data_IF_779461597137
#
_entry.id   IF_779461597137
#
_cell.length_a   1.000
_cell.length_b   1.000
_cell.length_c   1.000
_cell.angle_alpha   90.00
_cell.angle_beta   90.00
_cell.angle_gamma   90.00
#
_symmetry.space_group_name_H-M   'P 1'
#
loop_
_entity.id
_entity.type
_entity.pdbx_description
1 polymer ?
#
# COMPACT_ATOMS: atom_id res chain seq x y z
N UNK A 1 12.23 -7.62 10.75
CA UNK A 1 11.64 -5.54 10.61
C UNK A 1 12.42 -5.00 11.39
N UNK A 2 13.33 -3.63 10.94
CA UNK A 2 14.19 -2.51 11.59
C UNK A 2 13.94 -1.52 12.08
N UNK A 3 12.59 -1.20 11.94
CA UNK A 3 12.07 -0.13 12.60
C UNK A 3 11.30 -0.48 14.22
N UNK A 4 12.10 0.89 15.24
CA UNK A 4 11.22 0.21 16.15
C UNK A 4 9.67 0.64 16.54
N UNK A 5 9.53 -0.24 17.41
CA UNK A 5 7.75 -0.15 17.91
C UNK A 5 7.02 0.51 18.85
N UNK A 6 6.48 1.33 18.48
CA UNK A 6 5.98 2.37 19.34
C UNK A 6 4.81 1.49 19.81
N UNK A 7 4.82 1.06 21.28
CA UNK A 7 3.64 -0.25 21.69
C UNK A 7 2.73 0.86 21.94
N UNK A 8 3.46 2.04 22.75
CA UNK A 8 2.03 3.12 23.15
C UNK A 8 1.27 3.58 21.58
N UNK A 9 1.88 3.88 20.70
CA UNK A 9 1.00 4.25 19.78
C UNK A 9 0.07 2.98 19.52
N UNK A 10 0.63 2.17 19.03
CA UNK A 10 -0.02 0.61 18.67
C UNK A 10 -1.15 0.55 19.43
N UNK A 11 -0.91 0.03 20.83
CA UNK A 11 -2.09 -0.03 22.33
C UNK A 11 -3.00 1.02 21.84
N UNK A 12 -2.98 2.20 21.83
CA UNK A 12 -4.50 3.54 21.23
C UNK A 12 -4.94 3.21 20.55
N UNK A 13 -4.29 2.73 19.25
CA UNK A 13 -4.72 2.56 17.76
C UNK A 13 -5.47 0.98 18.17
N UNK A 14 -5.10 0.17 18.78
CA UNK A 14 -5.64 -1.36 19.00
C UNK A 14 -7.09 -0.75 19.99
N UNK A 15 -6.96 -0.04 20.80
CA UNK A 15 -8.10 0.47 22.01
C UNK A 15 -8.95 0.90 21.40
N UNK A 16 -8.88 2.18 20.18
CA UNK A 16 -9.92 2.25 19.56
C UNK A 16 -10.47 1.26 18.38
N UNK A 17 -9.52 0.63 17.67
CA UNK A 17 -9.91 -0.03 16.62
C UNK A 17 -11.28 -1.14 17.82
N UNK A 18 -10.62 -1.74 18.68
CA UNK A 18 -11.85 -2.77 19.57
C UNK A 18 -13.02 -1.88 20.20
N UNK A 19 -13.23 -0.60 20.39
CA UNK A 19 -14.24 0.16 21.07
C UNK A 19 -15.26 0.06 19.24
N UNK A 20 -14.28 0.38 18.25
CA UNK A 20 -15.16 0.73 17.18
C UNK A 20 -16.31 -0.39 16.64
N UNK A 21 -15.62 -1.82 17.07
CA UNK A 21 -16.35 -3.24 17.08
C UNK A 21 -15.84 -4.18 16.62
N UNK A 22 -15.60 -4.51 17.60
CA UNK A 22 -14.93 -6.06 17.85
C UNK A 22 -15.24 -7.02 17.43
N UNK A 23 -15.25 -7.91 16.34
CA UNK A 23 -15.72 -8.95 15.77
C UNK A 23 -14.92 -10.37 15.43
N UNK A 24 -14.99 -11.35 16.21
CA UNK A 24 -14.27 -12.40 16.39
C UNK A 24 -13.98 -12.86 14.67
N UNK A 25 -15.34 -12.88 14.10
CA UNK A 25 -14.87 -13.76 13.44
C UNK A 25 -14.89 -12.50 11.64
N UNK A 26 -14.66 -11.29 12.10
CA UNK A 26 -14.48 -10.60 11.12
C UNK A 26 -12.95 -11.44 10.28
N UNK A 27 -11.55 -11.83 11.12
CA UNK A 27 -10.53 -12.10 10.31
C UNK A 27 -11.17 -13.01 9.42
N UNK A 28 -11.53 -13.95 9.54
CA UNK A 28 -12.42 -15.41 9.10
C UNK A 28 -12.66 -14.80 7.67
N UNK A 29 -13.87 -13.86 7.89
CA UNK A 29 -14.68 -13.47 6.60
C UNK A 29 -13.94 -12.14 5.84
N UNK A 30 -12.02 -11.78 6.28
CA UNK A 30 -11.69 -11.25 5.43
C UNK A 30 -10.57 -11.47 4.87
N UNK A 31 -10.35 -13.16 5.19
CA UNK A 31 -9.40 -14.29 4.52
C UNK A 31 -10.49 -14.92 3.53
N UNK A 32 -11.48 -15.16 3.83
CA UNK A 32 -12.62 -15.58 3.14
C UNK A 32 -12.45 -14.68 1.63
N UNK A 33 -12.62 -13.84 1.93
CA UNK A 33 -13.08 -12.54 1.15
C UNK A 33 -11.40 -12.20 0.34
N UNK A 34 -10.67 -12.49 0.34
CA UNK A 34 -9.23 -12.33 -0.29
C UNK A 34 -9.24 -13.40 -0.99
N UNK A 35 -9.43 -14.86 -0.75
CA UNK A 35 -9.42 -15.80 -1.59
C UNK A 35 -10.55 -15.95 -2.44
N UNK A 36 -11.89 -15.21 -2.05
CA UNK A 36 -12.98 -15.48 -3.17
C UNK A 36 -12.26 -14.35 -4.44
N UNK A 37 -11.70 -13.04 -3.95
CA UNK A 37 -11.10 -11.88 -4.82
C UNK A 37 -10.58 -12.53 -6.13
N UNK A 38 -10.19 -13.42 -5.84
CA UNK A 38 -9.30 -13.97 -7.35
C UNK A 38 -7.93 -12.73 -7.96
N UNK A 39 -7.79 -13.24 -9.20
CA UNK A 39 -6.47 -12.75 -9.88
C UNK A 39 -6.93 -11.73 -10.23
N UNK A 40 -6.03 -9.98 -10.27
CA UNK A 40 -6.03 -9.15 -10.77
C UNK A 40 -5.17 -8.85 -11.93
N UNK A 41 -4.03 -9.31 -11.96
CA UNK A 41 -3.28 -8.50 -13.26
C UNK A 41 -3.68 -8.19 -14.19
N UNK A 42 -4.71 -9.20 -14.94
CA UNK A 42 -5.40 -8.13 -16.17
C UNK A 42 -5.92 -6.72 -15.75
N UNK A 43 -6.57 -6.81 -14.97
CA UNK A 43 -7.32 -5.46 -14.39
C UNK A 43 -6.46 -4.50 -14.11
N UNK A 44 -5.24 -4.78 -13.44
CA UNK A 44 -4.04 -4.19 -13.18
C UNK A 44 -3.45 -3.30 -14.57
N UNK A 45 -3.17 -4.54 -15.75
CA UNK A 45 -2.48 -4.06 -16.78
C UNK A 45 -3.37 -2.76 -17.98
N UNK A 46 -5.21 -2.89 -17.61
CA UNK A 46 -5.80 -2.21 -18.00
C UNK A 46 -5.94 -0.56 -17.73
N UNK A 47 -4.94 -0.63 -16.63
CA UNK A 47 -4.91 1.04 -16.16
C UNK A 47 -3.97 1.72 -17.00
N UNK A 48 -4.29 2.95 -16.77
CA UNK A 48 -3.75 4.68 -17.71
C UNK A 48 -3.52 5.15 -16.83
N UNK A 49 -3.39 5.10 -15.95
CA UNK A 49 -3.35 6.41 -14.71
C UNK A 49 -2.13 6.07 -13.76
N UNK A 50 -1.12 7.50 -13.52
CA UNK A 50 -0.03 6.80 -12.38
C UNK A 50 -0.33 6.41 -11.36
N UNK A 51 0.79 5.53 -11.15
CA UNK A 51 0.35 4.46 -10.21
C UNK A 51 1.55 4.36 -9.12
N UNK A 52 1.50 4.34 -8.01
CA UNK A 52 2.61 3.65 -6.83
C UNK A 52 2.35 2.78 -6.34
N UNK A 53 3.46 2.11 -5.75
CA UNK A 53 3.25 0.77 -5.15
C UNK A 53 4.20 1.03 -3.96
N UNK A 54 4.11 0.75 -2.44
CA UNK A 54 4.67 0.88 -1.83
C UNK A 54 4.99 -0.57 -0.85
N UNK A 55 5.82 -0.85 -0.63
CA UNK A 55 6.17 -2.20 0.00
C UNK A 55 7.24 -2.19 0.88
N UNK A 56 6.85 -3.02 2.38
CA UNK A 56 7.95 -3.09 3.36
C UNK A 56 8.89 -4.36 3.08
N UNK A 57 10.47 -4.25 2.71
CA UNK A 57 10.79 -5.65 2.40
C UNK A 57 11.43 -6.80 3.66
N UNK A 58 10.50 -6.68 5.06
CA UNK A 58 10.45 -7.55 5.97
C UNK A 58 9.10 -7.82 6.46
N UNK A 59 7.60 -7.70 5.43
CA UNK A 59 7.13 -8.15 5.88
C UNK A 59 6.63 -9.73 5.36
N UNK A 60 6.18 -10.12 6.98
CA UNK A 60 6.27 -11.48 6.96
C UNK A 60 4.46 -12.03 6.76
N UNK A 61 3.86 -11.65 6.24
CA UNK A 61 2.09 -11.57 6.41
C UNK A 61 2.07 -11.72 4.47
N UNK A 62 2.87 -10.50 3.88
CA UNK A 62 2.86 -10.60 2.14
C UNK A 62 4.02 -9.74 1.80
N UNK A 63 4.53 -11.21 1.46
CA UNK A 63 5.92 -10.72 0.84
C UNK A 63 6.26 -9.95 -0.09
N UNK A 64 7.33 -9.51 -0.09
CA UNK A 64 7.67 -7.99 -1.27
C UNK A 64 7.44 -8.64 -2.57
N UNK A 65 8.00 -9.89 -3.25
CA UNK A 65 7.32 -10.49 -4.33
C UNK A 65 5.99 -9.98 -5.25
N UNK A 66 5.42 -9.93 -3.70
CA UNK A 66 3.70 -9.67 -4.04
C UNK A 66 3.77 -8.03 -4.30
N UNK A 67 4.17 -7.01 -4.40
CA UNK A 67 4.47 -5.92 -3.98
C UNK A 67 5.49 -5.60 -5.56
N UNK A 68 6.23 -6.32 -6.29
CA UNK A 68 7.37 -6.23 -7.37
C UNK A 68 6.07 -6.96 -8.41
N UNK A 69 5.28 -7.83 -8.04
CA UNK A 69 4.41 -8.22 -8.94
C UNK A 69 3.22 -7.22 -9.73
N UNK A 70 2.70 -6.60 -8.61
CA UNK A 70 1.64 -5.38 -8.72
C UNK A 70 2.32 -4.55 -9.32
N UNK A 71 3.34 -3.89 -9.19
CA UNK A 71 4.16 -3.00 -9.87
C UNK A 71 4.29 -3.20 -11.31
N UNK A 72 4.60 -4.20 -11.49
CA UNK A 72 5.23 -5.05 -13.01
C UNK A 72 4.28 -4.94 -14.21
N UNK A 73 2.63 -5.34 -13.05
CA UNK A 73 1.22 -5.54 -13.70
C UNK A 73 0.73 -4.25 -14.02
N UNK A 74 1.11 -2.76 -13.72
CA UNK A 74 0.43 -1.58 -14.04
C UNK A 74 1.55 -0.92 -14.89
N UNK A 75 1.22 -0.98 -16.05
CA UNK A 75 1.82 -0.08 -16.88
C UNK A 75 2.32 1.40 -16.21
N UNK A 76 3.66 2.04 -16.45
CA UNK A 76 4.43 3.23 -15.84
C UNK A 76 3.91 3.20 -14.43
N UNK A 77 3.71 2.12 -13.70
CA UNK A 77 4.10 2.10 -12.28
C UNK A 77 5.64 2.25 -11.45
N UNK A 78 5.22 3.47 -10.15
CA UNK A 78 6.24 3.51 -9.55
C UNK A 78 6.85 2.48 -8.53
N UNK A 79 7.67 1.79 -7.95
CA UNK A 79 7.87 0.76 -7.09
C UNK A 79 8.64 1.40 -6.12
N UNK A 80 8.40 1.27 -4.86
CA UNK A 80 9.20 1.99 -3.35
C UNK A 80 9.01 0.70 -2.84
N UNK A 81 10.19 0.32 -2.54
CA UNK A 81 10.52 -0.81 -1.93
C UNK A 81 11.55 0.03 -0.26
N UNK A 82 10.62 -0.71 1.19
CA UNK A 82 11.12 -0.18 2.33
C UNK A 82 12.05 -0.93 2.72
N UNK A 83 13.85 -0.90 2.74
CA UNK A 83 14.28 -1.93 4.17
C UNK A 83 13.97 -1.78 5.43
N UNK A 84 13.54 -3.01 5.61
CA UNK A 84 13.27 -3.32 7.33
C UNK A 84 11.86 -3.10 7.58
N UNK A 85 11.14 -2.03 7.05
CA UNK A 85 9.59 -2.10 7.28
C UNK A 85 9.18 -3.57 6.73
N UNK A 86 8.44 -3.91 8.26
CA UNK A 86 7.11 -4.97 8.25
C UNK A 86 5.80 -4.85 6.86
N UNK A 87 4.84 -5.52 7.68
CA UNK A 87 3.38 -5.32 7.33
C UNK A 87 3.07 -4.30 7.75
N UNK A 88 3.22 -3.72 8.75
CA UNK A 88 3.04 -2.42 9.30
C UNK A 88 3.81 -1.18 8.74
N UNK A 89 2.96 0.25 9.29
CA UNK A 89 3.57 1.65 8.59
C UNK A 89 4.05 2.47 10.42
N UNK A 90 5.42 2.07 10.76
CA UNK A 90 6.03 2.24 11.74
C UNK A 90 6.31 4.12 11.47
N UNK A 91 6.36 4.89 12.71
CA UNK A 91 6.90 6.41 12.29
C UNK A 91 7.81 6.86 11.51
N UNK A 92 9.16 6.17 11.53
CA UNK A 92 10.11 6.09 10.97
C UNK A 92 9.76 6.44 9.24
N UNK A 93 9.01 5.42 8.54
CA UNK A 93 9.03 5.57 7.33
C UNK A 93 7.47 6.68 7.06
N UNK A 94 7.35 7.31 7.70
CA UNK A 94 5.72 8.12 7.01
C UNK A 94 6.55 9.16 6.33
N UNK A 95 7.60 9.89 6.54
CA UNK A 95 8.33 11.13 5.83
C UNK A 95 8.24 10.53 4.67
N UNK A 96 9.06 9.46 4.37
CA UNK A 96 9.15 8.60 3.23
C UNK A 96 7.76 8.26 2.05
N UNK A 97 6.71 7.36 3.21
CA UNK A 97 5.62 7.30 2.14
C UNK A 97 4.93 8.40 1.56
N UNK A 98 4.68 9.70 2.50
CA UNK A 98 4.44 10.77 2.43
C UNK A 98 4.76 11.66 0.72
N UNK A 99 6.53 11.70 0.93
CA UNK A 99 6.78 12.38 -0.46
C UNK A 99 6.77 11.28 -1.50
N UNK A 100 6.91 9.95 -1.35
CA UNK A 100 6.36 8.87 -2.76
C UNK A 100 5.03 9.33 -2.60
N UNK A 101 4.02 9.61 -2.00
CA UNK A 101 2.43 9.90 -2.36
C UNK A 101 2.40 11.04 -2.79
N UNK A 102 3.10 12.33 -2.49
CA UNK A 102 3.26 13.80 -2.94
C UNK A 102 3.91 13.73 -4.49
N UNK A 103 4.99 12.92 -4.37
CA UNK A 103 5.10 13.02 -6.11
C UNK A 103 4.43 12.59 -7.06
N UNK A 104 3.51 11.37 -6.30
CA UNK A 104 2.77 11.25 -7.25
C UNK A 104 1.73 12.14 -7.57
N UNK A 105 0.92 12.31 -6.46
CA UNK A 105 0.32 13.72 -7.00
C UNK A 105 0.39 14.21 -7.79
N UNK A 106 1.73 14.88 -7.40
CA UNK A 106 2.55 16.54 -8.70
C UNK A 106 3.06 15.86 -9.99
N UNK A 107 3.11 14.53 -10.08
CA UNK A 107 3.06 13.87 -11.35
C UNK A 107 1.84 13.72 -12.15
N UNK A 108 1.17 13.28 -11.47
CA UNK A 108 -0.66 12.85 -11.99
C UNK A 108 -1.17 14.34 -12.19
N UNK A 109 -1.16 15.27 -11.67
CA UNK A 109 -1.29 16.66 -12.14
C UNK A 109 -0.83 17.04 -12.98
N UNK A 110 0.55 16.95 -13.45
CA UNK A 110 1.43 17.58 -14.61
C UNK A 110 0.56 16.70 -15.56
N UNK A 111 0.56 15.28 -15.98
CA UNK A 111 0.00 14.52 -16.96
C UNK A 111 -1.17 14.92 -17.57
N UNK A 112 -2.41 15.57 -16.13
CA UNK A 112 -3.61 15.55 -16.34
C UNK A 112 -3.28 16.77 -16.83
N UNK A 113 -2.73 17.96 -16.44
CA UNK A 113 -2.52 18.96 -17.41
C UNK A 113 -2.14 19.68 -19.06
N UNK A 114 -0.96 18.20 -19.43
CA UNK A 114 -0.56 18.14 -20.38
C UNK A 114 -1.59 17.54 -21.20
N UNK A 115 -2.42 16.84 -20.72
CA UNK A 115 -3.78 15.65 -21.59
C UNK A 115 -4.91 16.87 -21.70
N UNK A 116 -5.36 17.76 -21.42
CA UNK A 116 -5.99 18.69 -21.30
C UNK A 116 -5.01 19.66 -22.33
N UNK A 117 -3.87 20.15 -22.39
CA UNK A 117 -3.51 21.02 -23.53
C UNK A 117 -3.29 20.55 -24.98
N UNK A 118 -3.74 19.56 -25.31
CA UNK A 118 -3.10 18.80 -26.61
C UNK A 118 -4.75 18.30 -26.84
N UNK A 119 -5.92 19.10 -26.78
CA UNK A 119 -7.33 18.86 -26.94
C UNK A 119 -7.84 20.21 -27.47
#
# INVERSE_FOLDING_TARGET
PGFPMDEAAIRDVAGRAWDRGYDPGGIARQIAAVQASGERTEALRALRVPALVIHGESDPLIRVEGGRATAAAIEGAELVTIAGMGHDLPRGVWTQIADAIANLVARAERERVAAGAVG
#
